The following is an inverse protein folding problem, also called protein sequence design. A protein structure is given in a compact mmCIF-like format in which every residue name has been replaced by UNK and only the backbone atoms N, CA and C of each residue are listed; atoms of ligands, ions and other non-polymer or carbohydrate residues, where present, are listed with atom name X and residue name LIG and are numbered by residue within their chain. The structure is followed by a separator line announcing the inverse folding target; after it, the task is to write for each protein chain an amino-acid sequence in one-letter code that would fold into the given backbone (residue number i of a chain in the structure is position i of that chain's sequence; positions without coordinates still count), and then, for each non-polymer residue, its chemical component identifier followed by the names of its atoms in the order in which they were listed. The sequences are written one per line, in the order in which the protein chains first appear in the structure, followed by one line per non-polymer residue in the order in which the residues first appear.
data_IF_517435377614
#
_entry.id   IF_517435377614
#
_cell.length_a   1.000
_cell.length_b   1.000
_cell.length_c   1.000
_cell.angle_alpha   90.00
_cell.angle_beta   90.00
_cell.angle_gamma   90.00
#
_symmetry.space_group_name_H-M   'P 1'
#
loop_
_entity.id
_entity.type
_entity.pdbx_description
1 polymer ?
#
# COMPACT_ATOMS: atom_id res chain seq x y z
N UNK A 1 -12.30 -11.79 -9.65
CA UNK A 1 -11.04 -12.55 -9.96
C UNK A 1 -10.21 -12.09 -10.53
N UNK A 2 -9.93 -12.66 -12.12
CA UNK A 2 -8.48 -12.33 -12.64
C UNK A 2 -8.24 -10.69 -13.21
N UNK A 3 -9.58 -9.86 -12.87
CA UNK A 3 -9.20 -8.62 -12.86
C UNK A 3 -8.70 -8.07 -11.87
N UNK A 4 -9.26 -7.97 -10.81
CA UNK A 4 -8.71 -7.75 -9.33
C UNK A 4 -7.53 -8.39 -9.26
N UNK A 5 -7.20 -9.29 -9.43
CA UNK A 5 -5.87 -10.15 -9.18
C UNK A 5 -4.77 -9.42 -10.07
N UNK A 6 -5.12 -9.22 -11.61
CA UNK A 6 -4.44 -8.93 -12.52
C UNK A 6 -4.46 -7.20 -12.02
N UNK A 7 -4.66 -6.43 -11.31
CA UNK A 7 -4.87 -4.93 -10.59
C UNK A 7 -4.32 -5.16 -9.27
N UNK A 8 -4.47 -5.80 -8.70
CA UNK A 8 -3.21 -6.08 -7.42
C UNK A 8 -2.30 -6.09 -7.95
N UNK A 9 -1.38 -7.49 -9.33
CA UNK A 9 -0.49 -7.53 -9.31
C UNK A 9 0.10 -6.13 -9.62
N UNK A 10 -0.33 -5.41 -11.01
CA UNK A 10 -0.46 -4.30 -10.91
C UNK A 10 0.12 -3.19 -9.92
N UNK A 11 -0.89 -2.74 -9.22
CA UNK A 11 -0.06 -2.02 -8.37
C UNK A 11 0.63 -2.66 -7.36
N UNK A 12 0.69 -3.60 -7.08
CA UNK A 12 2.00 -4.63 -6.25
C UNK A 12 3.52 -4.46 -7.09
N UNK A 13 3.65 -4.16 -8.37
CA UNK A 13 4.75 -4.14 -9.37
C UNK A 13 5.23 -2.48 -8.95
N UNK A 14 4.34 -1.63 -9.58
CA UNK A 14 4.24 0.02 -9.14
C UNK A 14 4.66 0.22 -7.60
N UNK A 15 4.26 -0.22 -6.74
CA UNK A 15 4.84 -0.03 -5.20
C UNK A 15 6.44 -0.75 -4.93
N UNK A 16 6.71 -1.88 -5.47
CA UNK A 16 8.02 -2.52 -5.53
C UNK A 16 9.28 -2.15 -6.82
N UNK A 17 8.69 -1.27 -7.41
CA UNK A 17 9.29 -0.78 -8.67
C UNK A 17 9.96 0.62 -7.89
N UNK A 18 9.21 1.33 -6.60
CA UNK A 18 9.66 2.62 -5.92
C UNK A 18 11.20 2.33 -5.33
N UNK A 19 11.80 3.36 -5.78
CA UNK A 19 13.42 3.12 -4.75
C UNK A 19 12.77 3.63 -3.22
N UNK A 20 13.36 2.74 -2.44
CA UNK A 20 13.71 2.79 -0.88
C UNK A 20 14.22 3.67 -0.40
N UNK A 21 13.75 4.48 0.61
CA UNK A 21 13.99 5.82 1.24
C UNK A 21 15.67 5.51 1.68
N UNK A 22 16.18 6.77 1.31
CA UNK A 22 18.30 6.45 2.02
C UNK A 22 18.03 5.98 3.54
N UNK A 23 19.21 5.03 3.92
CA UNK A 23 19.08 3.91 4.84
C UNK A 23 18.04 3.43 5.30
N UNK A 24 17.44 2.69 4.38
CA UNK A 24 16.02 1.61 4.53
C UNK A 24 16.68 0.84 3.76
N UNK A 25 16.44 -0.72 4.12
CA UNK A 25 16.06 -1.67 3.35
C UNK A 25 14.84 -2.68 3.79
N UNK A 26 14.67 -3.40 2.73
CA UNK A 26 13.63 -4.46 2.64
C UNK A 26 14.01 -5.19 4.01
N UNK A 27 13.15 -5.63 5.02
CA UNK A 27 13.31 -6.54 6.18
C UNK A 27 12.46 -7.70 5.70
N UNK A 28 11.75 -7.75 4.91
CA UNK A 28 10.53 -8.99 4.75
C UNK A 28 10.27 -9.13 2.83
N UNK A 29 9.74 -10.19 2.36
CA UNK A 29 8.68 -9.74 1.34
C UNK A 29 7.86 -9.01 1.98
N UNK A 30 6.97 -8.05 0.42
CA UNK A 30 6.34 -7.29 0.77
C UNK A 30 4.59 -8.17 0.37
N UNK A 31 3.31 -7.13 1.02
CA UNK A 31 2.14 -8.48 1.42
C UNK A 31 0.86 -7.75 0.80
N UNK A 32 1.08 -8.25 -0.75
CA UNK A 32 -0.20 -7.66 -1.49
C UNK A 32 -1.55 -8.41 -1.39
N UNK A 33 -2.71 -7.35 -0.96
CA UNK A 33 -4.36 -8.62 -0.64
C UNK A 33 -5.21 -7.45 -1.22
N UNK A 34 -6.29 -7.92 -1.72
CA UNK A 34 -7.65 -6.90 -2.25
C UNK A 34 -8.88 -7.38 -1.10
N UNK A 35 -9.75 -6.48 -0.79
CA UNK A 35 -11.08 -7.13 -0.30
C UNK A 35 -12.01 -5.63 -0.64
N UNK A 36 -13.35 -6.63 -0.65
CA UNK A 36 -14.34 -5.65 -0.60
C UNK A 36 -14.55 -5.03 1.07
N UNK A 37 -14.51 -3.63 0.71
CA UNK A 37 -15.25 -2.93 2.15
C UNK A 37 -16.46 -2.65 2.02
N UNK A 38 -17.72 -3.33 2.66
CA UNK A 38 -19.05 -3.14 3.15
C UNK A 38 -19.52 -2.45 4.11
N UNK A 39 -18.29 -1.99 5.11
CA UNK A 39 -18.93 -1.04 6.34
C UNK A 39 -18.74 0.05 5.90
N UNK A 40 -20.00 0.80 6.53
CA UNK A 40 -20.33 2.32 6.97
C UNK A 40 -20.41 3.03 5.86
N UNK A 41 -19.71 2.95 4.87
CA UNK A 41 -19.39 3.92 3.63
C UNK A 41 -19.83 4.00 2.21
N UNK A 42 -20.69 2.92 1.58
CA UNK A 42 -20.63 2.62 0.33
C UNK A 42 -19.69 1.58 0.07
N UNK A 43 -20.18 0.86 -0.86
CA UNK A 43 -19.43 -0.81 -1.68
C UNK A 43 -18.48 0.39 -2.68
N UNK A 44 -16.93 -0.45 -1.64
CA UNK A 44 -15.52 0.00 -2.27
C UNK A 44 -15.13 -1.00 -1.97
N UNK A 45 -14.07 -1.47 -3.90
CA UNK A 45 -12.99 -2.38 -3.68
C UNK A 45 -11.75 -1.67 -2.89
N UNK A 46 -11.03 -2.69 -2.28
CA UNK A 46 -9.74 -1.64 -1.35
C UNK A 46 -8.77 -2.57 -1.66
N UNK A 47 -7.55 -2.14 -2.21
CA UNK A 47 -6.29 -2.91 -2.43
C UNK A 47 -5.16 -2.26 -1.93
N UNK A 48 -4.78 -3.21 -0.99
CA UNK A 48 -3.53 -3.10 -0.23
C UNK A 48 -2.28 -3.82 -0.33
N UNK A 49 -0.98 -2.58 -0.61
CA UNK A 49 0.30 -3.53 -0.23
C UNK A 49 0.96 -2.82 0.62
N UNK A 50 1.49 -3.72 1.33
CA UNK A 50 2.41 -3.89 2.31
C UNK A 50 3.88 -3.81 2.50
N UNK A 51 4.82 -3.11 2.60
CA UNK A 51 6.48 -2.85 2.05
C UNK A 51 6.41 -3.02 4.27
N UNK A 52 7.39 -4.25 4.73
CA UNK A 52 8.00 -4.18 5.78
C UNK A 52 9.22 -4.08 5.46
N UNK A 53 9.81 -2.75 6.23
CA UNK A 53 11.33 -2.42 6.32
C UNK A 53 11.92 -2.03 7.26
N UNK A 54 13.25 -1.81 7.01
CA UNK A 54 14.11 -1.47 8.31
C UNK A 54 14.86 0.18 8.00
N UNK A 55 14.42 0.79 8.97
CA UNK A 55 15.09 2.23 8.61
C UNK A 55 15.41 3.17 9.94
N UNK A 56 16.30 3.96 9.72
CA UNK A 56 16.72 5.01 11.12
C UNK A 56 15.98 6.28 10.70
N UNK A 57 14.77 6.34 9.61
CA UNK A 57 14.28 7.55 9.16
C UNK A 57 12.76 7.32 10.55
N UNK A 58 12.18 8.80 10.54
CA UNK A 58 11.09 8.81 11.56
C UNK A 58 9.87 8.52 10.02
N UNK A 59 8.68 8.22 10.92
CA UNK A 59 7.67 7.82 10.03
C UNK A 59 7.18 9.15 9.48
N UNK A 60 7.07 10.18 9.64
CA UNK A 60 6.94 11.12 9.33
C UNK A 60 7.88 11.49 8.02
N UNK A 61 9.27 10.95 7.61
CA UNK A 61 10.31 11.40 7.04
C UNK A 61 9.79 9.99 5.64
N UNK A 62 9.53 8.78 6.23
CA UNK A 62 8.49 7.69 5.65
C UNK A 62 7.56 7.89 4.75
N UNK A 63 6.69 9.17 5.55
CA UNK A 63 5.26 9.15 5.20
C UNK A 63 5.59 10.34 4.01
N UNK A 64 6.56 11.32 4.20
CA UNK A 64 6.84 12.25 3.31
C UNK A 64 7.68 12.05 1.82
N UNK A 65 8.48 10.86 2.02
CA UNK A 65 8.88 10.35 0.96
C UNK A 65 8.30 9.82 -0.49
N UNK A 66 7.07 9.05 0.57
CA UNK A 66 6.61 8.35 -0.61
C UNK A 66 4.82 8.93 -0.53
N UNK A 67 4.11 9.94 0.14
CA UNK A 67 3.24 10.99 0.04
C UNK A 67 4.03 11.59 -1.25
N UNK A 68 5.27 11.74 -1.34
CA UNK A 68 5.66 12.48 -2.85
C UNK A 68 5.56 11.50 -4.20
N UNK A 69 5.71 10.11 -3.72
CA UNK A 69 5.97 9.53 -4.87
C UNK A 69 4.86 9.00 -5.91
N UNK A 70 3.87 9.85 -5.55
CA UNK A 70 2.49 10.11 -6.69
C UNK A 70 2.24 8.23 -7.26
N UNK A 71 2.19 7.32 -6.90
CA UNK A 71 1.57 5.68 -7.25
C UNK A 71 0.47 6.38 -8.46
N UNK A 72 1.36 6.56 -9.94
CA UNK A 72 0.26 6.65 -10.96
C UNK A 72 -0.61 5.28 -11.43
N UNK A 73 -1.66 5.91 -11.49
CA UNK A 73 -2.61 4.98 -11.97
C UNK A 73 -3.88 3.87 -11.11
N UNK A 74 -3.93 5.03 -10.20
CA UNK A 74 -5.18 4.97 -9.08
C UNK A 74 -6.28 5.00 -9.18
N UNK A 75 -7.66 4.90 -8.71
CA UNK A 75 -8.70 5.30 -9.64
C UNK A 75 -8.68 6.73 -9.24
N UNK A 76 -8.91 6.70 -8.11
CA UNK A 76 -8.80 8.27 -7.10
C UNK A 76 -7.85 9.26 -6.54
N UNK A 77 -6.95 9.06 -7.98
CA UNK A 77 -5.80 10.69 -8.08
C UNK A 77 -4.62 9.73 -7.36
N UNK A 78 -4.63 9.80 -5.76
CA UNK A 78 -3.44 8.92 -5.53
C UNK A 78 -3.56 7.79 -4.41
N UNK A 79 -2.55 6.82 -4.35
CA UNK A 79 -2.38 5.98 -3.39
C UNK A 79 -2.56 6.75 -1.82
N UNK A 80 -2.86 6.43 -1.12
CA UNK A 80 -3.17 6.83 0.05
C UNK A 80 -2.18 5.95 0.18
N UNK A 81 -1.16 6.54 1.21
CA UNK A 81 -0.04 6.12 2.29
C UNK A 81 -0.28 6.02 3.88
N UNK A 82 -0.16 5.14 4.68
CA UNK A 82 0.48 4.95 5.89
C UNK A 82 1.66 4.02 6.61
N UNK A 83 1.97 5.08 7.56
CA UNK A 83 2.92 4.21 8.38
C UNK A 83 2.88 4.09 9.61
N UNK A 84 3.09 2.81 10.41
CA UNK A 84 2.92 1.85 11.42
C UNK A 84 3.96 1.48 11.59
N UNK A 85 4.61 2.01 12.83
CA UNK A 85 5.85 1.39 13.38
C UNK A 85 6.02 -0.09 14.10
N UNK A 86 6.73 -0.97 13.61
CA UNK A 86 6.53 -2.08 14.66
C UNK A 86 7.42 -1.96 15.42
N UNK A 87 6.35 -1.91 16.77
CA UNK A 87 7.02 -1.89 18.45
C UNK A 87 7.36 -3.12 18.81
N UNK A 88 7.75 -4.34 18.01
CA UNK A 88 7.74 -5.60 18.40
C UNK A 88 9.36 -5.32 18.68
N UNK A 89 9.88 -4.16 18.99
CA UNK A 89 11.06 -3.87 19.70
C UNK A 89 12.29 -4.39 19.03
N UNK A 90 12.31 -4.38 16.98
CA UNK A 90 13.09 -4.50 16.38
C UNK A 90 13.31 -3.32 15.79
N UNK A 91 14.26 -2.61 16.42
CA UNK A 91 14.61 -0.85 16.22
C UNK A 91 14.68 -0.49 14.86
N UNK A 92 13.71 0.22 14.72
CA UNK A 92 13.42 0.50 13.15
C UNK A 92 13.17 0.07 12.00
N UNK A 93 12.36 -0.66 12.62
CA UNK A 93 11.20 -1.93 11.80
C UNK A 93 9.48 -0.89 11.61
N UNK A 94 9.36 -1.11 10.62
CA UNK A 94 8.20 -0.01 9.90
C UNK A 94 7.59 -0.71 9.00
N UNK A 95 5.92 -0.56 9.01
CA UNK A 95 5.26 -0.77 7.92
C UNK A 95 4.87 0.05 6.95
N UNK A 96 5.11 0.16 5.62
CA UNK A 96 4.29 1.08 4.79
C UNK A 96 3.70 0.47 4.19
N UNK A 97 2.09 0.95 4.33
CA UNK A 97 0.81 0.96 3.56
C UNK A 97 0.40 1.39 2.78
N UNK A 98 0.27 1.06 1.49
CA UNK A 98 0.17 2.09 0.45
C UNK A 98 -1.86 0.91 -0.09
N UNK A 99 -2.76 2.17 -0.36
CA UNK A 99 -4.00 1.74 -0.66
C UNK A 99 -4.54 2.38 -1.80
N UNK A 100 -5.00 1.90 -2.65
CA UNK A 100 -6.08 2.19 -3.71
C UNK A 100 -7.30 1.70 -3.39
N UNK A 101 -8.76 2.80 -4.04
CA UNK A 101 -9.80 2.25 -3.38
C UNK A 101 -10.24 2.88 -4.74
N UNK A 102 -11.28 1.61 -5.15
CA UNK A 102 -11.91 2.07 -6.85
C UNK A 102 -13.44 1.33 -6.45
N UNK A 103 -14.55 2.57 -6.96
CA UNK A 103 -15.69 2.46 -6.78
C UNK A 103 -16.38 0.91 -6.87
N UNK A 104 -17.06 0.38 -6.20
CA UNK A 104 -17.91 -0.82 -6.34
C UNK A 104 -18.87 -1.40 -7.58
N UNK A 105 -19.21 0.21 -8.28
CA UNK A 105 -20.06 0.18 -9.26
C UNK A 105 -19.67 -0.93 -10.37
N UNK A 106 -18.31 -1.26 -10.57
CA UNK A 106 -17.59 -2.08 -11.58
C UNK A 106 -17.43 -3.28 -11.58
N UNK A 107 -17.62 -3.52 -10.23
CA UNK A 107 -17.60 -4.94 -10.15
C UNK A 107 -18.68 -5.37 -8.95
N UNK A 108 -19.53 -6.29 -8.64
CA UNK A 108 -20.31 -7.42 -7.62
C UNK A 108 -19.42 -7.80 -7.10
N UNK A 109 -18.18 -8.40 -7.55
CA UNK A 109 -17.30 -9.63 -6.78
C UNK A 109 -16.00 -8.64 -6.99
N UNK A 110 -15.76 -7.73 -5.57
CA UNK A 110 -14.39 -7.88 -5.24
C UNK A 110 -13.71 -9.41 -4.99
N UNK A 111 -13.53 -10.09 -5.85
CA UNK A 111 -13.34 -11.29 -5.55
C UNK A 111 -11.99 -11.71 -6.50
#
# INVERSE_FOLDING_TARGET
MWRDDARLDDFHERVVARPLPPETRSRDDSVATFGKNSSGNGDYCEYRVRLKLRTGLSPVELYAYYDKAAIAGVDVGMAQVSVDVDDAGDGGAVIVEFRDISSSDWDIRCA
#
